data_IF_343334907027
#
_entry.id   IF_343334907027
#
_cell.length_a   1.000
_cell.length_b   1.000
_cell.length_c   1.000
_cell.angle_alpha   90.00
_cell.angle_beta   90.00
_cell.angle_gamma   90.00
#
_symmetry.space_group_name_H-M   'P 1'
#
loop_
_entity.id
_entity.type
_entity.pdbx_description
1 polymer ?
#
# COMPACT_ATOMS: atom_id res chain seq x y z
N UNK A 1 -7.46 -6.87 48.92
CA UNK A 1 -7.77 -7.08 50.74
C UNK A 1 -6.20 -6.23 51.28
N UNK A 2 -7.15 -4.74 51.41
CA UNK A 2 -5.95 -4.01 51.90
C UNK A 2 -5.76 -4.45 53.68
N UNK A 3 -4.73 -4.38 53.95
CA UNK A 3 -4.15 -5.17 55.14
C UNK A 3 -4.72 -4.27 55.97
N UNK A 4 -5.40 -4.68 57.30
CA UNK A 4 -5.98 -4.30 58.24
C UNK A 4 -5.00 -3.34 59.49
N UNK A 5 -3.54 -3.65 59.71
CA UNK A 5 -2.52 -3.50 60.24
C UNK A 5 -1.98 -2.02 59.75
N UNK A 6 -2.14 -1.60 58.19
CA UNK A 6 -1.67 -0.46 57.78
C UNK A 6 -1.87 0.58 58.53
N UNK A 7 -3.58 0.41 58.61
CA UNK A 7 -4.66 1.35 59.13
C UNK A 7 -4.29 2.05 60.11
N UNK A 8 -4.11 0.85 61.44
CA UNK A 8 -4.26 1.08 63.01
C UNK A 8 -2.22 1.62 62.82
N UNK A 9 -1.35 1.64 62.29
CA UNK A 9 -0.17 2.71 62.15
C UNK A 9 -0.27 3.73 62.26
N UNK A 10 -0.62 4.44 61.06
CA UNK A 10 -0.72 5.57 60.85
C UNK A 10 -2.15 6.63 61.58
N UNK A 11 -3.04 5.59 62.17
CA UNK A 11 -3.84 6.20 63.65
C UNK A 11 -2.78 6.56 64.58
N UNK A 12 -2.03 5.87 64.97
CA UNK A 12 -1.16 5.97 66.32
C UNK A 12 -0.16 6.95 65.89
N UNK A 13 0.14 7.32 65.07
CA UNK A 13 0.77 8.36 64.21
C UNK A 13 0.75 10.48 64.26
N UNK A 14 -1.03 9.91 63.45
CA UNK A 14 -1.74 10.85 63.83
C UNK A 14 -2.17 11.59 65.35
N UNK A 15 -2.26 10.88 66.28
CA UNK A 15 -2.80 11.10 67.61
C UNK A 15 -1.57 11.61 68.65
N UNK A 16 -0.08 11.13 67.82
CA UNK A 16 0.99 11.38 68.89
C UNK A 16 1.29 13.04 68.36
N UNK A 17 0.85 13.59 67.08
CA UNK A 17 1.61 14.60 66.78
C UNK A 17 0.37 15.97 67.54
N UNK A 18 -0.74 15.21 67.81
CA UNK A 18 -1.45 16.48 68.31
C UNK A 18 -1.52 16.44 69.92
N UNK A 19 -0.44 15.72 70.79
CA UNK A 19 0.44 16.31 72.03
C UNK A 19 1.56 17.15 71.99
N UNK A 20 1.85 17.64 70.88
CA UNK A 20 3.33 18.59 71.34
C UNK A 20 3.13 19.78 70.85
N UNK A 21 2.06 20.33 71.08
CA UNK A 21 2.07 21.45 71.02
C UNK A 21 2.20 22.99 72.82
N UNK A 22 3.25 22.59 72.91
CA UNK A 22 3.82 23.49 73.88
C UNK A 22 5.41 23.08 74.18
N UNK A 23 6.15 23.53 73.67
CA UNK A 23 7.56 24.15 73.72
C UNK A 23 8.62 24.03 72.83
N UNK A 24 8.83 24.90 72.31
CA UNK A 24 10.37 25.07 71.22
C UNK A 24 10.67 24.87 69.65
N UNK A 25 10.27 26.11 69.25
CA UNK A 25 10.34 26.87 67.92
C UNK A 25 11.74 26.29 66.87
N UNK A 26 12.90 25.70 67.32
CA UNK A 26 13.50 25.35 66.56
C UNK A 26 13.87 24.05 66.18
N UNK A 27 13.10 22.78 66.57
CA UNK A 27 13.55 21.58 66.27
C UNK A 27 12.06 21.07 65.18
N UNK A 28 11.32 22.07 65.16
CA UNK A 28 9.92 21.48 63.48
C UNK A 28 10.40 21.36 62.51
N UNK A 29 11.47 22.09 61.93
CA UNK A 29 11.69 22.45 60.72
C UNK A 29 12.20 20.99 59.95
N UNK A 30 12.88 20.44 60.97
CA UNK A 30 14.08 19.48 60.60
C UNK A 30 13.19 17.68 60.46
N UNK A 31 12.28 17.98 61.51
CA UNK A 31 10.80 16.70 61.36
C UNK A 31 9.73 16.52 60.61
N UNK A 32 9.68 18.05 59.92
CA UNK A 32 8.48 18.20 58.86
C UNK A 32 9.09 18.08 57.53
N UNK A 33 10.53 18.30 57.50
CA UNK A 33 11.14 17.48 56.07
C UNK A 33 11.25 16.11 55.81
N UNK A 34 11.97 15.78 56.99
CA UNK A 34 12.06 13.92 57.01
C UNK A 34 10.83 13.05 56.82
N UNK A 35 9.51 13.67 57.31
CA UNK A 35 8.37 13.21 57.25
C UNK A 35 7.58 13.35 56.02
N UNK A 36 7.80 14.46 55.21
CA UNK A 36 7.62 14.73 53.95
C UNK A 36 8.09 13.79 53.09
N UNK A 37 9.88 13.54 53.35
CA UNK A 37 10.48 12.51 52.38
C UNK A 37 10.42 11.22 52.54
N UNK A 38 9.82 11.23 53.80
CA UNK A 38 9.23 9.87 53.91
C UNK A 38 8.24 9.31 53.73
N UNK A 39 7.51 9.91 53.75
CA UNK A 39 6.01 9.88 52.79
C UNK A 39 5.47 9.98 51.25
N UNK A 40 7.10 10.76 50.71
CA UNK A 40 7.17 11.03 49.07
C UNK A 40 8.21 9.82 48.81
N UNK A 41 8.73 9.10 49.53
CA UNK A 41 9.49 7.82 48.86
C UNK A 41 8.42 6.59 49.02
N UNK A 42 7.37 6.63 50.45
CA UNK A 42 6.42 5.11 50.40
C UNK A 42 5.35 5.97 49.47
N UNK A 43 5.12 7.10 48.68
CA UNK A 43 4.44 6.83 47.60
C UNK A 43 4.60 6.33 46.45
N UNK A 44 6.25 6.87 46.09
CA UNK A 44 6.66 5.87 44.50
C UNK A 44 6.60 4.54 44.89
N UNK A 45 6.54 4.55 46.24
CA UNK A 45 6.34 2.47 45.90
C UNK A 45 5.25 1.98 45.66
N UNK A 46 4.00 2.90 46.01
CA UNK A 46 2.94 2.06 45.49
C UNK A 46 1.94 2.59 44.48
N UNK A 47 2.24 3.37 43.34
CA UNK A 47 2.12 3.56 41.88
C UNK A 47 2.67 2.94 41.08
N UNK A 48 1.95 1.90 40.65
CA UNK A 48 2.87 1.41 38.97
C UNK A 48 2.27 1.93 38.19
N UNK A 49 2.80 1.58 36.84
CA UNK A 49 2.43 2.06 35.79
C UNK A 49 1.47 1.54 35.18
N UNK A 50 1.57 0.49 35.26
CA UNK A 50 0.07 -0.58 35.23
C UNK A 50 -1.33 -0.09 36.24
N UNK A 51 -0.58 0.38 37.21
CA UNK A 51 -1.88 0.92 37.97
C UNK A 51 -2.78 2.03 37.11
N UNK A 52 -1.89 3.34 36.67
CA UNK A 52 -2.08 4.19 35.69
C UNK A 52 -2.70 4.33 34.44
N UNK A 53 -2.38 3.29 33.80
CA UNK A 53 -2.61 2.24 32.79
C UNK A 53 -4.34 2.26 32.66
N UNK A 54 -4.92 1.15 33.98
CA UNK A 54 -5.88 0.64 34.21
C UNK A 54 -6.98 2.03 34.94
N UNK A 55 -6.42 3.23 35.51
CA UNK A 55 -7.02 4.45 35.53
C UNK A 55 -7.81 5.32 34.43
N UNK A 56 -6.88 5.14 33.13
CA UNK A 56 -6.80 5.70 32.02
C UNK A 56 -7.92 5.00 30.98
N UNK A 57 -7.67 3.49 31.44
CA UNK A 57 -9.01 2.86 30.49
C UNK A 57 -10.39 3.29 31.11
N UNK A 58 -10.80 4.24 32.04
CA UNK A 58 -11.89 4.43 32.46
C UNK A 58 -12.35 5.81 31.43
N UNK A 59 -11.01 6.19 30.66
CA UNK A 59 -11.24 7.69 29.72
C UNK A 59 -11.93 7.20 28.76
N UNK A 60 -13.25 7.57 27.97
CA UNK A 60 -13.69 6.81 26.88
C UNK A 60 -13.63 8.38 25.86
N UNK A 61 -13.11 7.91 24.97
CA UNK A 61 -13.29 8.82 23.85
C UNK A 61 -14.90 9.36 22.88
N UNK A 62 -14.89 10.33 22.93
CA UNK A 62 -16.36 10.84 23.11
C UNK A 62 -16.49 10.81 21.23
N UNK A 63 -15.80 10.20 20.64
CA UNK A 63 -15.78 10.94 19.26
C UNK A 63 -15.41 9.63 18.45
N UNK A 64 -14.89 8.30 19.18
CA UNK A 64 -15.05 6.80 18.67
C UNK A 64 -15.60 5.60 18.76
N UNK A 65 -16.61 6.07 19.89
CA UNK A 65 -17.82 5.01 20.12
C UNK A 65 -16.86 4.73 21.89
N UNK A 66 -17.33 3.15 22.36
CA UNK A 66 -16.88 2.82 23.49
C UNK A 66 -15.56 2.87 23.34
N UNK A 67 -14.43 2.95 22.78
CA UNK A 67 -12.91 2.75 23.33
C UNK A 67 -12.24 4.33 23.85
N UNK A 68 -11.62 3.79 25.07
CA UNK A 68 -10.67 4.31 25.91
C UNK A 68 -9.49 4.70 25.53
N UNK A 69 -8.88 5.64 25.98
CA UNK A 69 -7.10 6.45 25.53
C UNK A 69 -6.19 5.22 25.31
N UNK A 70 -6.60 3.99 26.21
CA UNK A 70 -5.66 2.95 26.32
C UNK A 70 -6.05 2.25 24.67
N UNK A 71 -6.90 1.58 24.34
CA UNK A 71 -7.51 0.75 22.94
C UNK A 71 -6.78 1.91 21.92
N UNK A 72 -6.95 3.23 22.15
CA UNK A 72 -6.92 4.16 21.38
C UNK A 72 -5.53 4.16 21.11
N UNK A 73 -4.38 3.60 21.72
CA UNK A 73 -3.32 3.80 21.98
C UNK A 73 -2.60 5.82 21.74
N UNK A 74 -3.30 6.19 22.58
CA UNK A 74 -3.41 7.91 22.54
C UNK A 74 -2.07 8.06 24.07
N UNK A 75 -2.31 6.74 24.96
CA UNK A 75 -1.24 6.92 25.79
C UNK A 75 -0.09 6.95 25.24
N UNK A 76 1.39 7.70 25.59
CA UNK A 76 2.91 7.52 25.09
C UNK A 76 3.59 7.14 26.05
N UNK A 77 3.63 7.98 27.13
CA UNK A 77 4.49 7.47 28.28
C UNK A 77 4.15 7.80 29.43
N UNK A 78 4.35 6.97 30.38
CA UNK A 78 3.71 7.30 31.92
C UNK A 78 5.21 7.87 32.82
N UNK A 79 5.16 8.63 33.61
CA UNK A 79 6.38 8.98 34.33
C UNK A 79 5.89 9.19 35.63
N UNK A 80 6.32 8.34 36.47
CA UNK A 80 6.14 8.47 37.85
C UNK A 80 7.21 8.61 38.72
N UNK A 81 7.76 9.93 39.40
CA UNK A 81 8.93 10.68 40.07
C UNK A 81 8.19 11.56 41.51
N UNK A 82 8.75 11.11 42.45
CA UNK A 82 8.32 11.63 43.82
C UNK A 82 7.32 12.04 44.09
N UNK A 83 6.23 11.56 43.81
CA UNK A 83 4.80 11.75 44.05
C UNK A 83 3.91 12.09 43.10
N UNK A 84 5.37 12.86 41.90
CA UNK A 84 3.71 13.05 40.79
C UNK A 84 4.04 12.17 39.73
N UNK A 85 2.74 11.95 39.02
CA UNK A 85 2.08 11.22 37.62
C UNK A 85 2.37 12.14 36.51
N UNK A 86 3.56 11.84 35.69
CA UNK A 86 3.20 13.07 34.04
C UNK A 86 2.84 11.79 33.39
N UNK A 87 1.52 11.93 32.86
CA UNK A 87 1.06 11.11 31.29
C UNK A 87 1.27 11.59 30.12
N UNK A 88 1.68 11.43 29.44
CA UNK A 88 2.15 12.04 27.82
C UNK A 88 0.90 11.08 26.95
N UNK A 89 -0.27 12.43 26.36
CA UNK A 89 -1.13 12.14 25.09
C UNK A 89 -0.92 12.53 24.12
N UNK A 90 -0.76 11.49 22.63
CA UNK A 90 -0.55 11.53 21.74
C UNK A 90 -2.06 12.39 20.94
N UNK A 91 -1.94 13.36 20.21
CA UNK A 91 -3.01 13.82 19.39
C UNK A 91 -2.44 13.75 17.99
N UNK A 92 -2.96 13.44 16.58
CA UNK A 92 -3.13 13.57 15.33
C UNK A 92 -2.87 14.59 14.68
N UNK A 93 -3.65 15.67 15.19
CA UNK A 93 -3.43 16.89 15.13
C UNK A 93 -3.02 17.76 15.90
N UNK A 94 -3.04 19.21 15.21
CA UNK A 94 -2.02 20.05 16.18
C UNK A 94 -3.38 21.41 17.04
N UNK A 95 -4.54 20.63 16.50
CA UNK A 95 -5.61 21.61 17.35
C UNK A 95 -6.70 20.92 17.33
N UNK A 96 -6.48 19.77 17.82
CA UNK A 96 -7.65 18.71 18.33
C UNK A 96 -8.83 19.43 19.02
N UNK A 97 -10.14 19.36 18.69
CA UNK A 97 -11.39 20.35 19.19
C UNK A 97 -11.45 19.34 20.50
N UNK A 98 -10.82 18.00 21.05
CA UNK A 98 -11.27 16.65 22.30
C UNK A 98 -10.35 17.16 23.33
N UNK A 99 -9.01 18.18 22.64
CA UNK A 99 -7.81 17.69 23.70
C UNK A 99 -7.99 18.21 24.93
N UNK A 100 -8.44 19.14 25.14
CA UNK A 100 -8.58 19.46 26.17
C UNK A 100 -10.07 18.81 27.32
N UNK A 101 -10.40 18.44 26.66
CA UNK A 101 -11.71 17.52 27.05
C UNK A 101 -11.13 16.19 27.95
N UNK A 102 -10.24 15.46 26.74
CA UNK A 102 -9.57 14.33 27.05
C UNK A 102 -7.96 14.64 28.09
N UNK A 103 -7.64 15.69 28.40
CA UNK A 103 -6.56 15.72 29.20
C UNK A 103 -7.01 16.10 30.60
N UNK A 104 -8.21 17.13 30.73
CA UNK A 104 -9.23 16.98 32.04
C UNK A 104 -9.51 15.82 32.10
N UNK A 105 -10.12 15.39 31.52
CA UNK A 105 -10.72 13.20 32.19
C UNK A 105 -9.65 12.60 32.56
N UNK A 106 -8.32 12.29 31.67
CA UNK A 106 -7.35 11.95 32.27
C UNK A 106 -6.89 12.10 33.19
N UNK A 107 -6.34 13.79 33.68
CA UNK A 107 -6.17 14.24 35.01
C UNK A 107 -7.39 14.03 36.26
N UNK A 108 -8.31 13.69 35.83
CA UNK A 108 -9.75 13.56 36.97
C UNK A 108 -9.44 12.13 37.21
N UNK A 109 -9.48 11.25 36.07
CA UNK A 109 -9.81 9.55 36.71
C UNK A 109 -7.89 9.21 37.46
N UNK A 110 -6.99 10.03 37.06
CA UNK A 110 -5.67 9.74 38.08
C UNK A 110 -5.74 10.12 39.52
N UNK A 111 -6.03 11.46 39.52
CA UNK A 111 -6.81 12.25 40.47
C UNK A 111 -7.37 11.30 41.79
N UNK A 112 -8.45 10.96 41.19
CA UNK A 112 -9.48 9.98 41.59
C UNK A 112 -8.85 8.73 42.41
N UNK A 113 -8.32 8.27 41.93
CA UNK A 113 -7.99 6.51 42.05
C UNK A 113 -6.19 6.84 42.60
N UNK A 114 -5.31 7.42 42.86
CA UNK A 114 -4.19 8.04 43.18
C UNK A 114 -4.21 8.44 44.60
N UNK A 115 -3.31 7.93 45.21
CA UNK A 115 -3.17 8.59 46.59
C UNK A 115 -3.45 10.02 46.97
N UNK A 116 -4.21 10.09 48.08
CA UNK A 116 -4.26 11.55 47.92
C UNK A 116 -2.57 12.66 48.23
N UNK A 117 -2.64 13.73 47.51
CA UNK A 117 -1.17 14.42 47.70
C UNK A 117 -0.65 14.37 46.46
N UNK A 118 -1.07 13.49 45.48
CA UNK A 118 -0.28 13.42 44.28
C UNK A 118 -0.19 14.01 43.28
N UNK A 119 0.54 14.96 42.94
CA UNK A 119 0.57 15.68 42.05
C UNK A 119 0.00 15.51 40.27
N UNK A 120 -0.29 15.48 39.48
CA UNK A 120 -0.94 15.28 38.02
C UNK A 120 -0.57 16.03 36.96
N UNK A 121 0.28 15.77 36.64
CA UNK A 121 0.29 16.47 35.30
C UNK A 121 0.26 15.59 33.88
N UNK A 122 -0.42 16.62 32.79
CA UNK A 122 -0.91 15.58 31.54
C UNK A 122 -0.41 16.38 30.62
N UNK A 123 0.56 15.79 29.90
CA UNK A 123 1.65 16.68 28.83
C UNK A 123 0.73 16.02 27.53
N UNK A 124 0.39 16.93 26.24
CA UNK A 124 0.58 16.18 25.26
C UNK A 124 1.50 16.50 23.73
N UNK A 125 1.73 15.46 23.19
CA UNK A 125 2.74 15.79 21.71
C UNK A 125 1.52 15.00 20.86
N UNK A 126 2.35 16.20 19.51
CA UNK A 126 1.48 16.03 18.43
C UNK A 126 2.38 14.69 17.45
N UNK A 127 1.14 13.59 17.56
CA UNK A 127 1.91 12.15 16.58
C UNK A 127 2.11 13.10 15.28
N UNK A 128 3.38 13.85 15.10
CA UNK A 128 3.94 13.27 13.59
C UNK A 128 2.84 12.39 13.16
N UNK A 129 2.93 11.84 11.96
CA UNK A 129 2.21 11.13 11.28
C UNK A 129 3.39 10.15 11.01
N UNK A 130 4.21 10.06 12.58
CA UNK A 130 5.35 8.95 11.56
C UNK A 130 4.28 8.19 10.22
N UNK A 131 5.34 8.14 9.14
CA UNK A 131 5.41 7.47 7.81
C UNK A 131 4.37 6.38 8.19
N UNK A 132 2.97 5.82 7.77
CA UNK A 132 1.90 5.32 8.31
C UNK A 132 2.46 3.68 8.94
N UNK A 133 2.36 4.02 10.05
CA UNK A 133 3.21 2.51 10.43
C UNK A 133 2.08 1.39 9.69
N UNK A 134 3.37 0.89 8.35
CA UNK A 134 2.33 -0.69 7.72
C UNK A 134 1.16 -1.27 8.40
N UNK A 135 0.28 -0.67 8.32
CA UNK A 135 -0.83 -1.92 9.06
C UNK A 135 0.00 -3.10 8.84
N UNK A 136 0.27 -4.38 9.88
CA UNK A 136 0.33 -5.05 9.68
C UNK A 136 -0.83 -5.65 8.22
N UNK A 137 -0.24 -5.10 7.16
CA UNK A 137 -0.26 -5.99 5.83
C UNK A 137 0.55 -7.23 5.53
N UNK A 138 0.03 -8.35 5.51
CA UNK A 138 0.26 -9.37 5.96
C UNK A 138 1.56 -8.89 5.71
N UNK A 139 2.80 -9.17 6.18
CA UNK A 139 4.07 -9.50 5.68
C UNK A 139 4.80 -10.23 5.00
N UNK A 140 4.28 -10.53 3.45
CA UNK A 140 4.74 -11.78 2.77
C UNK A 140 5.71 -12.31 3.08
N UNK A 141 6.67 -11.75 3.14
CA UNK A 141 8.05 -11.59 3.71
C UNK A 141 8.59 -11.89 2.25
N UNK A 142 8.47 -10.86 0.68
CA UNK A 142 8.73 -10.67 -0.26
C UNK A 142 9.56 -9.76 -0.36
N UNK A 143 10.69 -9.49 -0.61
CA UNK A 143 11.27 -7.86 -0.84
C UNK A 143 11.15 -8.21 -2.57
N UNK A 144 11.48 -9.38 -2.98
CA UNK A 144 11.46 -9.59 -4.37
C UNK A 144 10.81 -10.69 -5.16
N UNK A 145 10.57 -10.44 -6.36
CA UNK A 145 9.82 -11.41 -6.97
C UNK A 145 11.37 -12.32 -7.57
N UNK A 146 10.79 -13.45 -6.51
CA UNK A 146 12.57 -14.55 -6.50
C UNK A 146 12.69 -15.12 -8.48
N UNK A 147 13.74 -14.77 -8.61
CA UNK A 147 14.10 -14.95 -10.06
C UNK A 147 13.69 -14.59 -11.29
N UNK A 148 12.86 -13.57 -11.39
CA UNK A 148 12.69 -12.50 -12.42
C UNK A 148 13.41 -11.19 -12.48
N UNK A 149 14.35 -11.41 -13.65
CA UNK A 149 15.56 -10.15 -13.62
C UNK A 149 14.65 -8.79 -14.06
N UNK A 150 13.83 -8.90 -15.04
CA UNK A 150 13.15 -7.35 -15.58
C UNK A 150 11.73 -7.63 -15.41
N UNK A 151 11.13 -6.72 -14.40
CA UNK A 151 9.37 -6.58 -13.96
C UNK A 151 9.06 -5.28 -14.98
N UNK A 152 8.61 -5.15 -15.64
CA UNK A 152 8.10 -4.51 -16.55
C UNK A 152 6.62 -4.03 -16.82
N UNK A 153 5.89 -2.42 -16.11
CA UNK A 153 4.26 -2.49 -16.01
C UNK A 153 3.89 -1.75 -17.42
N UNK A 154 2.69 -2.47 -17.93
CA UNK A 154 2.13 -1.86 -18.89
C UNK A 154 1.37 -1.25 -18.56
N UNK A 155 0.88 0.19 -19.09
CA UNK A 155 0.14 1.29 -18.70
C UNK A 155 -0.28 1.91 -19.57
N UNK A 156 -1.66 2.72 -19.39
CA UNK A 156 -2.06 3.32 -19.99
C UNK A 156 -3.03 4.25 -19.05
N UNK A 157 -3.12 5.93 -20.17
CA UNK A 157 -3.82 7.16 -19.53
C UNK A 157 -5.72 6.67 -19.09
N UNK A 158 -6.08 6.19 -19.86
CA UNK A 158 -6.94 5.63 -19.95
C UNK A 158 -7.58 4.17 -20.68
N UNK A 159 -8.95 3.57 -20.54
CA UNK A 159 -9.24 2.14 -20.86
C UNK A 159 -9.85 2.32 -22.35
N UNK A 160 -9.87 1.43 -23.03
CA UNK A 160 -10.02 1.14 -24.42
C UNK A 160 -8.97 1.48 -24.95
N UNK A 161 -7.62 1.24 -24.98
CA UNK A 161 -6.73 1.97 -25.70
C UNK A 161 -5.97 0.41 -26.49
N UNK A 162 -6.20 -0.35 -25.93
CA UNK A 162 -5.75 -1.65 -26.35
C UNK A 162 -4.55 -2.20 -25.29
N UNK A 163 -4.40 -1.43 -24.03
CA UNK A 163 -3.18 -2.27 -23.35
C UNK A 163 -3.26 -3.90 -23.37
N UNK A 164 -4.27 -4.31 -22.73
CA UNK A 164 -4.05 -5.48 -22.65
C UNK A 164 -3.47 -6.66 -23.78
N UNK A 165 -4.47 -6.28 -25.08
CA UNK A 165 -3.80 -6.50 -26.30
C UNK A 165 -2.50 -6.16 -26.59
N UNK A 166 -1.73 -5.01 -26.54
CA UNK A 166 -0.20 -4.35 -26.97
C UNK A 166 0.35 -5.51 -25.60
N UNK A 167 0.04 -5.89 -24.48
CA UNK A 167 0.59 -6.72 -23.25
C UNK A 167 1.06 -8.35 -23.60
N UNK A 168 -0.31 -8.83 -24.05
CA UNK A 168 -0.42 -9.76 -24.44
C UNK A 168 0.50 -10.72 -25.53
N UNK A 169 0.38 -9.55 -26.31
CA UNK A 169 1.07 -9.90 -27.64
C UNK A 169 2.60 -9.26 -27.45
N UNK A 170 2.98 -8.43 -26.79
CA UNK A 170 4.39 -8.16 -26.05
C UNK A 170 5.02 -9.69 -25.50
N UNK A 171 4.32 -10.29 -24.64
CA UNK A 171 4.52 -11.49 -23.84
C UNK A 171 5.07 -12.32 -25.03
N UNK A 172 4.21 -12.12 -25.83
CA UNK A 172 4.19 -13.57 -27.10
C UNK A 172 5.24 -13.40 -27.71
N UNK A 173 5.45 -12.07 -28.15
CA UNK A 173 6.77 -11.64 -29.14
C UNK A 173 7.27 -11.54 -28.40
N UNK A 174 7.94 -11.50 -26.79
CA UNK A 174 9.48 -11.37 -26.51
C UNK A 174 10.01 -13.27 -26.10
N UNK A 175 8.92 -14.35 -26.15
CA UNK A 175 8.92 -15.69 -25.91
C UNK A 175 9.19 -16.10 -26.94
N UNK A 176 8.85 -15.32 -28.10
CA UNK A 176 9.10 -16.19 -29.91
C UNK A 176 10.67 -15.54 -29.87
N UNK A 177 11.23 -14.52 -29.62
CA UNK A 177 12.75 -14.18 -28.99
C UNK A 177 13.43 -15.30 -28.28
N UNK A 178 13.20 -15.69 -27.81
CA UNK A 178 13.75 -16.73 -26.66
C UNK A 178 14.02 -16.26 -25.51
N UNK A 179 13.02 -15.59 -24.84
CA UNK A 179 13.20 -15.18 -23.59
C UNK A 179 12.37 -15.52 -22.77
N UNK A 180 12.34 -15.90 -21.56
CA UNK A 180 11.80 -16.65 -20.77
C UNK A 180 10.66 -15.61 -19.92
N UNK A 181 9.36 -15.77 -20.41
CA UNK A 181 8.51 -14.39 -19.60
C UNK A 181 7.16 -14.71 -19.35
N UNK A 182 7.10 -14.11 -18.31
CA UNK A 182 5.80 -14.44 -17.69
C UNK A 182 4.95 -13.11 -17.99
N UNK A 183 3.51 -13.09 -18.03
CA UNK A 183 2.18 -11.67 -17.86
C UNK A 183 1.50 -12.31 -16.53
N UNK A 184 1.94 -10.66 -15.81
CA UNK A 184 0.32 -10.76 -14.84
C UNK A 184 -0.32 -9.69 -14.98
N UNK A 185 -1.88 -10.44 -15.17
CA UNK A 185 -3.10 -9.57 -15.89
C UNK A 185 -3.66 -8.95 -14.52
N UNK A 186 -3.23 -7.63 -14.00
CA UNK A 186 -3.81 -6.56 -12.49
C UNK A 186 -4.89 -5.95 -12.74
N UNK A 187 -5.64 -5.70 -13.87
CA UNK A 187 -6.78 -5.53 -14.62
C UNK A 187 -8.03 -5.81 -13.70
N UNK A 188 -8.35 -5.26 -12.55
CA UNK A 188 -9.35 -5.69 -11.66
C UNK A 188 -10.62 -5.51 -12.26
N UNK A 189 -10.92 -4.64 -13.12
CA UNK A 189 -12.48 -4.25 -13.41
C UNK A 189 -12.77 -5.01 -14.43
N UNK A 190 -11.71 -5.43 -15.52
CA UNK A 190 -12.00 -5.99 -16.82
C UNK A 190 -10.81 -7.33 -17.19
N UNK A 191 -10.42 -7.97 -16.13
CA UNK A 191 -9.07 -8.94 -16.71
C UNK A 191 -9.87 -9.60 -18.49
N UNK A 192 -9.08 -9.24 -18.99
CA UNK A 192 -9.16 -9.86 -20.46
C UNK A 192 -8.26 -10.76 -20.85
N UNK A 193 -7.01 -11.09 -20.30
CA UNK A 193 -5.92 -12.08 -20.59
C UNK A 193 -6.32 -13.61 -21.02
N UNK A 194 -7.38 -13.93 -20.05
CA UNK A 194 -8.36 -15.27 -20.07
C UNK A 194 -8.13 -15.42 -21.32
N UNK A 195 -9.00 -14.48 -21.66
CA UNK A 195 -10.17 -14.42 -23.10
C UNK A 195 -8.98 -14.62 -24.27
N UNK A 196 -7.91 -14.15 -24.04
CA UNK A 196 -7.03 -13.54 -25.16
C UNK A 196 -5.75 -14.50 -25.52
N UNK A 197 -5.92 -15.27 -24.39
CA UNK A 197 -4.67 -16.36 -24.42
C UNK A 197 -5.57 -17.45 -24.65
N UNK A 198 -7.12 -18.00 -24.63
CA UNK A 198 -7.59 -19.33 -24.26
C UNK A 198 -7.85 -19.71 -23.48
N UNK A 199 -7.45 -19.21 -22.04
CA UNK A 199 -7.51 -19.86 -20.55
C UNK A 199 -8.36 -19.49 -20.09
N UNK A 200 -9.57 -19.42 -20.23
CA UNK A 200 -10.82 -19.26 -19.32
C UNK A 200 -11.56 -20.34 -18.92
N UNK A 201 -11.83 -20.20 -17.74
CA UNK A 201 -12.32 -21.32 -16.45
C UNK A 201 -10.93 -21.98 -16.22
N UNK A 202 -9.86 -21.99 -16.80
CA UNK A 202 -8.80 -22.27 -16.21
C UNK A 202 -8.51 -21.37 -14.55
N UNK A 203 -8.12 -22.99 -13.60
CA UNK A 203 -7.82 -22.72 -12.67
C UNK A 203 -6.15 -23.14 -12.23
N UNK A 204 -5.47 -21.65 -11.65
CA UNK A 204 -4.21 -21.66 -11.50
C UNK A 204 -4.02 -23.16 -9.82
N UNK A 205 -3.10 -24.20 -10.06
CA UNK A 205 -2.98 -25.02 -8.87
C UNK A 205 -2.10 -24.17 -8.29
N UNK A 206 -2.49 -24.75 -6.99
CA UNK A 206 -1.75 -23.96 -5.81
C UNK A 206 -1.39 -25.05 -4.33
N UNK A 207 -0.47 -25.14 -3.98
CA UNK A 207 0.01 -25.96 -2.87
C UNK A 207 0.90 -25.33 -1.50
N UNK A 208 0.83 -25.93 -1.16
CA UNK A 208 2.08 -25.19 0.49
C UNK A 208 3.49 -25.65 0.37
N UNK A 209 3.89 -24.71 0.42
CA UNK A 209 5.58 -24.88 0.48
C UNK A 209 5.81 -24.67 2.14
N UNK A 210 6.16 -25.45 2.67
CA UNK A 210 5.91 -24.88 3.98
C UNK A 210 4.96 -24.15 4.69
N UNK A 211 5.60 -22.87 5.47
CA UNK A 211 3.73 -21.94 6.06
C UNK A 211 3.59 -21.11 5.12
N UNK A 212 3.88 -21.17 3.50
CA UNK A 212 3.62 -20.85 2.53
C UNK A 212 2.32 -21.02 1.35
N UNK A 213 1.27 -20.43 0.93
CA UNK A 213 0.74 -21.20 0.17
C UNK A 213 1.59 -20.34 -1.60
N UNK A 214 1.73 -21.28 -2.32
CA UNK A 214 2.44 -21.14 -3.11
C UNK A 214 1.52 -21.06 -4.80
N UNK A 215 1.38 -20.43 -5.54
CA UNK A 215 0.22 -20.63 -6.77
C UNK A 215 1.24 -20.79 -8.03
N UNK A 216 0.61 -21.84 -9.18
CA UNK A 216 1.55 -21.90 -10.13
C UNK A 216 0.59 -21.04 -11.44
N UNK A 217 2.01 -20.18 -12.13
CA UNK A 217 1.34 -19.81 -13.34
C UNK A 217 0.90 -20.84 -14.46
N UNK A 218 -0.11 -20.65 -15.16
CA UNK A 218 -0.49 -21.13 -16.42
C UNK A 218 0.50 -21.11 -17.51
N UNK A 219 0.71 -22.34 -17.99
CA UNK A 219 1.82 -21.92 -19.51
C UNK A 219 0.91 -21.88 -20.46
N UNK A 220 0.75 -20.73 -21.81
CA UNK A 220 0.66 -21.37 -22.80
C UNK A 220 1.42 -20.69 -23.87
N UNK A 221 1.88 -20.71 -24.98
CA UNK A 221 2.17 -19.88 -26.28
C UNK A 221 3.84 -19.54 -25.41
N UNK A 222 4.48 -20.67 -25.17
CA UNK A 222 5.94 -20.26 -24.40
C UNK A 222 6.19 -18.93 -23.32
N UNK A 223 4.44 -18.70 -22.71
CA UNK A 223 4.71 -17.38 -21.67
C UNK A 223 3.95 -18.10 -20.57
N UNK A 224 3.79 -17.63 -19.11
CA UNK A 224 3.50 -17.98 -18.02
C UNK A 224 2.85 -17.05 -17.55
N UNK A 225 1.67 -17.13 -17.20
CA UNK A 225 0.20 -16.25 -17.06
C UNK A 225 -0.65 -16.16 -15.81
N UNK A 226 -0.50 -15.39 -15.45
CA UNK A 226 -1.71 -14.71 -13.89
C UNK A 226 -2.61 -14.07 -14.51
N UNK A 227 -3.71 -14.08 -14.42
CA UNK A 227 -5.01 -13.04 -14.12
C UNK A 227 -5.56 -13.20 -12.96
N UNK A 228 -6.15 -12.15 -12.49
CA UNK A 228 -7.06 -11.41 -11.58
C UNK A 228 -7.94 -12.19 -11.84
N UNK A 229 -8.41 -12.40 -13.32
CA UNK A 229 -9.90 -13.22 -13.64
C UNK A 229 -9.72 -14.73 -13.55
N UNK A 230 -8.94 -15.35 -13.11
CA UNK A 230 -8.88 -16.76 -12.87
C UNK A 230 -9.34 -16.99 -11.25
N UNK A 231 -9.26 -15.88 -10.19
CA UNK A 231 -10.12 -16.30 -9.61
C UNK A 231 -11.77 -15.68 -9.47
N UNK A 232 -11.93 -15.15 -10.20
CA UNK A 232 -13.04 -14.51 -10.25
C UNK A 232 -13.78 -15.41 -10.89
N UNK A 233 -15.48 -15.77 -10.70
CA UNK A 233 -16.28 -16.14 -11.48
C UNK A 233 -17.17 -15.51 -12.50
N UNK A 234 -17.06 -15.53 -13.46
CA UNK A 234 -18.03 -14.94 -14.41
C UNK A 234 -18.89 -14.08 -14.19
N UNK A 235 -19.69 -14.97 -13.34
CA UNK A 235 -21.01 -14.29 -13.07
C UNK A 235 -21.25 -13.83 -11.85
N UNK A 236 -19.80 -13.70 -10.83
CA UNK A 236 -19.68 -12.56 -9.53
C UNK A 236 -19.68 -11.67 -10.11
N UNK A 237 -20.04 -10.36 -9.81
CA UNK A 237 -19.66 -9.25 -9.84
C UNK A 237 -18.90 -9.21 -8.52
N UNK A 238 -17.44 -9.26 -8.60
CA UNK A 238 -16.92 -9.16 -7.06
C UNK A 238 -16.63 -7.58 -7.32
N UNK A 239 -16.99 -6.95 -6.20
CA UNK A 239 -16.79 -5.42 -5.50
C UNK A 239 -15.42 -4.78 -5.06
N UNK A 240 -14.49 -5.33 -5.95
CA UNK A 240 -13.15 -4.86 -5.23
C UNK A 240 -13.45 -3.38 -4.68
N UNK A 241 -13.40 -3.78 -3.59
CA UNK A 241 -13.04 -2.26 -2.40
C UNK A 241 -11.46 -2.22 -2.83
N UNK A 242 -10.82 -1.10 -3.17
CA UNK A 242 -9.65 -0.25 -3.44
C UNK A 242 -8.04 -0.97 -2.39
N UNK A 243 -8.15 -1.00 -0.71
CA UNK A 243 -7.15 -1.66 -0.51
C UNK A 243 -7.71 -3.54 -0.77
N UNK A 244 -8.15 -3.96 -1.01
CA UNK A 244 -8.25 -4.95 -0.88
C UNK A 244 -8.11 -5.73 -2.36
N UNK A 245 -8.33 -4.88 -3.53
CA UNK A 245 -7.67 -4.67 -4.78
C UNK A 245 -6.36 -4.74 -4.48
N UNK A 246 -5.74 -4.38 -4.08
CA UNK A 246 -4.31 -3.88 -3.73
C UNK A 246 -3.65 -5.10 -3.43
N UNK A 247 -4.24 -5.42 -2.41
CA UNK A 247 -4.05 -6.64 -1.63
C UNK A 247 -3.95 -8.09 -2.30
N UNK A 248 -4.89 -8.29 -3.23
CA UNK A 248 -5.03 -9.27 -4.08
C UNK A 248 -4.11 -9.45 -5.25
N UNK A 249 -3.99 -8.21 -5.60
CA UNK A 249 -2.80 -7.87 -6.70
C UNK A 249 -1.77 -8.02 -6.27
N UNK A 250 -1.18 -7.67 -5.36
CA UNK A 250 -0.06 -8.10 -4.77
C UNK A 250 0.19 -9.28 -4.07
N UNK A 251 -0.75 -10.12 -3.89
CA UNK A 251 -0.55 -11.61 -3.54
C UNK A 251 -0.71 -12.37 -4.75
N UNK A 252 -1.19 -12.39 -5.40
CA UNK A 252 -1.05 -12.38 -7.29
C UNK A 252 0.35 -12.16 -7.90
N UNK A 253 0.96 -11.64 -7.50
CA UNK A 253 2.22 -11.30 -8.21
C UNK A 253 3.11 -11.77 -7.50
N UNK A 254 3.75 -11.44 -6.11
CA UNK A 254 4.24 -12.16 -4.97
C UNK A 254 4.43 -13.69 -4.73
N UNK A 255 3.73 -13.89 -4.48
CA UNK A 255 2.89 -15.66 -4.67
C UNK A 255 2.88 -16.65 -5.27
N UNK A 256 3.09 -16.27 -6.42
CA UNK A 256 3.17 -16.69 -7.75
C UNK A 256 4.95 -17.26 -7.91
N UNK A 257 4.56 -18.71 -8.58
CA UNK A 257 6.02 -19.38 -8.19
C UNK A 257 6.57 -19.28 -10.08
N UNK A 258 6.64 -17.80 -10.38
CA UNK A 258 7.34 -17.34 -11.72
C UNK A 258 8.48 -18.25 -12.39
N UNK A 259 9.24 -19.24 -11.25
CA UNK A 259 10.60 -19.49 -11.30
C UNK A 259 11.87 -18.64 -12.00
N UNK A 260 12.81 -18.82 -12.75
CA UNK A 260 13.52 -18.15 -13.82
C UNK A 260 13.08 -17.23 -14.64
N UNK A 261 12.64 -16.20 -15.00
CA UNK A 261 12.33 -15.34 -16.08
C UNK A 261 13.01 -14.22 -16.64
N UNK A 262 13.48 -14.14 -17.79
CA UNK A 262 13.66 -12.64 -18.13
C UNK A 262 13.06 -11.27 -18.05
N UNK A 263 11.90 -11.60 -18.53
CA UNK A 263 10.77 -10.30 -18.49
C UNK A 263 9.31 -10.98 -17.64
N UNK A 264 9.03 -10.26 -16.53
CA UNK A 264 7.47 -10.43 -16.19
C UNK A 264 6.98 -8.88 -16.72
N UNK A 265 6.00 -9.38 -17.12
CA UNK A 265 5.31 -7.78 -17.48
C UNK A 265 3.84 -8.00 -16.98
N UNK A 266 3.92 -6.74 -16.49
CA UNK A 266 2.34 -6.31 -15.69
C UNK A 266 1.56 -5.44 -16.55
N UNK A 267 0.27 -5.93 -16.88
CA UNK A 267 -1.06 -5.29 -17.25
C UNK A 267 -1.69 -4.58 -16.11
N UNK A 268 -1.37 -3.20 -16.55
CA UNK A 268 -1.67 -2.89 -15.37
C UNK A 268 -3.08 -2.40 -15.08
N UNK A 269 -4.16 -2.13 -14.09
CA UNK A 269 -5.26 -1.46 -14.32
C UNK A 269 -5.51 0.31 -15.05
N UNK A 270 -6.30 0.46 -15.76
CA UNK A 270 -5.85 1.68 -16.89
C UNK A 270 -5.95 2.45 -15.87
N UNK A 271 -5.84 4.00 -16.31
CA UNK A 271 -5.71 5.24 -15.48
C UNK A 271 -4.61 5.66 -14.36
N UNK A 272 -4.97 6.30 -13.40
CA UNK A 272 -3.85 6.67 -12.86
C UNK A 272 -4.54 6.70 -11.08
N UNK A 273 -5.49 6.24 -10.91
CA UNK A 273 -6.01 5.88 -9.49
C UNK A 273 -5.23 4.79 -8.42
N UNK A 274 -5.81 4.95 -7.37
CA UNK A 274 -5.27 4.32 -5.79
C UNK A 274 -4.43 3.14 -6.57
N UNK A 275 -5.04 2.18 -7.07
CA UNK A 275 -4.88 1.10 -7.33
C UNK A 275 -3.31 1.28 -8.36
N UNK A 276 -3.15 1.74 -9.39
CA UNK A 276 -2.19 1.95 -10.17
C UNK A 276 -1.12 2.71 -8.98
N UNK A 277 -1.46 3.13 -7.95
CA UNK A 277 -0.21 4.22 -7.82
C UNK A 277 0.65 2.68 -6.33
N UNK A 278 -0.85 1.90 -5.87
CA UNK A 278 -0.21 1.39 -5.23
C UNK A 278 0.81 -0.20 -5.65
N UNK A 279 0.35 -0.66 -6.56
CA UNK A 279 1.18 -1.48 -7.52
C UNK A 279 2.31 -0.94 -7.54
N UNK A 280 2.31 0.14 -8.34
CA UNK A 280 4.01 0.69 -8.69
C UNK A 280 4.97 0.93 -7.79
N UNK A 281 4.33 1.33 -6.23
CA UNK A 281 5.22 1.52 -5.18
C UNK A 281 5.67 0.04 -4.67
N UNK A 282 4.12 -0.91 -4.42
CA UNK A 282 4.87 -1.89 -3.71
C UNK A 282 5.52 -3.15 -5.04
N UNK A 283 6.00 -2.94 -6.03
CA UNK A 283 6.30 -4.26 -6.90
C UNK A 283 7.50 -3.28 -7.59
N UNK A 284 8.48 -4.21 -7.43
CA UNK A 284 9.58 -3.69 -8.05
C UNK A 284 9.67 -3.58 -9.38
N UNK A 285 9.05 -2.81 -9.81
CA UNK A 285 8.83 -2.41 -11.30
C UNK A 285 10.26 -1.11 -11.80
N UNK A 286 10.92 -2.27 -12.63
CA UNK A 286 12.41 -1.46 -13.34
C UNK A 286 11.71 -0.09 -14.19
N UNK A 287 10.32 -0.23 -14.91
CA UNK A 287 9.85 1.04 -15.51
C UNK A 287 8.54 0.72 -16.17
N UNK A 288 7.83 1.27 -16.98
CA UNK A 288 6.58 1.10 -17.55
C UNK A 288 6.62 1.87 -19.08
N UNK A 289 5.94 0.64 -20.01
CA UNK A 289 5.71 1.32 -21.31
C UNK A 289 4.44 1.54 -21.23
N UNK A 290 4.53 2.46 -21.80
CA UNK A 290 3.10 3.41 -21.86
C UNK A 290 2.05 3.28 -22.72
N UNK A 291 0.82 2.58 -23.24
CA UNK A 291 0.03 2.29 -24.29
C UNK A 291 -1.02 3.29 -24.61
N UNK A 292 -1.02 4.14 -25.67
CA UNK A 292 -1.83 5.12 -26.06
C UNK A 292 -2.45 5.07 -27.82
N UNK A 293 -3.59 5.81 -27.78
CA UNK A 293 -3.87 5.71 -29.17
C UNK A 293 -3.77 7.53 -29.95
N UNK A 294 -3.72 7.55 -31.18
CA UNK A 294 -3.18 9.02 -31.14
C UNK A 294 -4.14 10.37 -30.90
N UNK A 295 -5.04 9.80 -30.75
CA UNK A 295 -6.29 10.70 -30.42
C UNK A 295 -6.05 11.51 -29.29
N UNK A 296 -5.97 12.77 -29.15
CA UNK A 296 -5.81 14.07 -28.91
C UNK A 296 -6.59 13.58 -27.06
N UNK A 297 -7.36 13.04 -27.08
CA UNK A 297 -8.36 13.14 -26.00
C UNK A 297 -7.55 11.94 -24.97
N UNK A 298 -7.27 10.95 -25.35
CA UNK A 298 -6.23 9.53 -25.01
C UNK A 298 -4.94 10.42 -24.62
N UNK A 299 -3.93 10.89 -25.17
CA UNK A 299 -2.47 12.07 -25.20
C UNK A 299 -3.10 12.50 -23.74
N UNK A 300 -3.94 13.30 -23.68
CA UNK A 300 -4.05 14.13 -22.31
C UNK A 300 -4.30 13.44 -21.14
N UNK A 301 -4.16 12.05 -21.06
CA UNK A 301 -4.64 11.38 -20.17
C UNK A 301 -3.37 10.54 -20.14
N UNK A 302 -2.47 10.11 -21.28
CA UNK A 302 -0.93 9.95 -20.73
C UNK A 302 0.01 11.19 -20.29
N UNK A 303 -0.24 12.12 -20.89
CA UNK A 303 0.05 13.44 -20.00
C UNK A 303 -0.27 13.22 -18.08
N UNK A 304 -1.21 12.51 -17.56
CA UNK A 304 -1.60 12.20 -16.19
C UNK A 304 -0.47 11.01 -15.72
N UNK A 305 -0.73 9.73 -16.90
CA UNK A 305 0.23 8.82 -16.55
C UNK A 305 2.02 9.53 -17.01
N UNK A 306 2.37 10.04 -16.92
CA UNK A 306 3.63 10.65 -17.38
C UNK A 306 4.12 11.38 -16.27
N UNK A 307 3.41 12.37 -15.97
CA UNK A 307 3.58 13.19 -14.49
C UNK A 307 3.32 12.22 -13.18
N UNK A 308 2.46 10.90 -13.43
CA UNK A 308 2.63 10.11 -11.91
C UNK A 308 3.58 9.06 -11.66
N UNK A 309 4.34 8.58 -12.97
CA UNK A 309 5.63 8.11 -13.01
C UNK A 309 6.43 8.74 -12.81
N UNK A 310 6.80 10.21 -13.14
CA UNK A 310 7.67 11.04 -12.98
C UNK A 310 7.64 11.67 -11.33
N UNK A 311 6.67 11.24 -10.43
CA UNK A 311 6.43 12.02 -9.13
C UNK A 311 7.36 11.37 -8.34
N UNK A 312 8.08 12.07 -7.51
CA UNK A 312 8.89 12.21 -6.60
C UNK A 312 9.08 10.94 -5.67
N UNK A 313 7.54 10.37 -4.97
CA UNK A 313 6.66 9.26 -4.43
C UNK A 313 7.02 7.94 -5.08
N UNK A 314 7.03 8.02 -6.96
CA UNK A 314 6.98 6.95 -7.56
C UNK A 314 8.42 6.68 -7.74
N UNK A 315 8.57 7.85 -8.68
CA UNK A 315 10.17 7.44 -9.53
C UNK A 315 10.57 6.58 -9.98
N UNK A 316 9.38 6.17 -10.86
CA UNK A 316 9.87 5.11 -11.93
C UNK A 316 9.97 5.14 -13.40
N UNK A 317 11.26 5.23 -14.13
CA UNK A 317 11.09 5.33 -15.48
C UNK A 317 10.54 5.22 -16.55
N UNK A 318 9.95 5.97 -17.17
CA UNK A 318 9.08 5.14 -18.75
C UNK A 318 10.07 4.96 -19.90
N UNK A 319 9.85 3.55 -19.93
CA UNK A 319 10.60 3.11 -20.99
C UNK A 319 10.48 3.27 -22.51
N UNK A 320 9.18 3.88 -22.03
CA UNK A 320 9.00 4.41 -24.04
C UNK A 320 7.47 4.18 -24.01
N UNK A 321 6.84 4.95 -25.36
CA UNK A 321 5.90 5.11 -25.34
C UNK A 321 5.00 3.79 -26.54
N UNK A 322 4.23 2.88 -26.36
CA UNK A 322 3.54 2.50 -27.89
C UNK A 322 2.26 3.34 -28.23
N UNK A 323 1.88 3.63 -29.46
CA UNK A 323 1.00 4.28 -30.52
C UNK A 323 0.33 3.01 -30.74
N UNK A 324 -0.56 2.60 -29.92
CA UNK A 324 -1.70 1.78 -30.64
C UNK A 324 -2.85 2.22 -32.05
N UNK A 325 -3.54 1.43 -32.21
CA UNK A 325 -4.45 1.96 -33.74
C UNK A 325 -4.31 2.61 -34.21
N UNK A 326 -2.91 3.22 -34.74
CA UNK A 326 -2.14 4.30 -35.35
C UNK A 326 -2.44 4.98 -36.74
N UNK A 327 -2.86 3.52 -37.72
CA UNK A 327 -3.34 4.12 -38.69
C UNK A 327 -4.27 2.25 -39.04
N UNK A 328 -5.50 2.95 -40.01
CA UNK A 328 -6.04 1.74 -40.94
C UNK A 328 -5.80 1.57 -42.22
N UNK A 329 -5.24 0.25 -43.00
CA UNK A 329 -4.97 -0.03 -44.46
C UNK A 329 -6.26 -0.43 -44.66
N UNK A 330 -6.83 -0.59 -45.98
CA UNK A 330 -7.81 -1.52 -46.60
C UNK A 330 -7.26 -2.24 -46.98
N UNK A 331 -7.93 -3.91 -47.73
CA UNK A 331 -7.01 -4.75 -48.48
C UNK A 331 -7.26 -4.32 -49.53
N UNK A 332 -7.80 -3.66 -50.19
CA UNK A 332 -7.85 -3.35 -51.72
C UNK A 332 -6.53 -1.99 -51.80
N UNK A 333 -6.53 -1.64 -51.08
CA UNK A 333 -5.42 -0.43 -50.95
C UNK A 333 -4.47 -0.70 -50.17
N UNK A 334 -3.55 -1.63 -50.18
CA UNK A 334 -2.56 -1.87 -49.02
C UNK A 334 -0.79 -1.07 -49.19
N UNK A 335 -1.05 0.24 -49.82
CA UNK A 335 -0.48 1.64 -49.70
C UNK A 335 -1.00 2.72 -49.35
N UNK A 336 -2.30 2.23 -48.91
CA UNK A 336 -2.78 3.93 -48.17
C UNK A 336 -2.88 3.58 -46.85
N UNK A 337 -2.56 4.35 -45.88
CA UNK A 337 -3.06 4.89 -44.27
C UNK A 337 -3.86 5.72 -44.09
N UNK A 338 -5.16 5.37 -42.90
CA UNK A 338 -6.79 5.97 -43.09
C UNK A 338 -6.01 6.02 -41.36
N UNK A 339 -6.20 7.78 -40.87
CA UNK A 339 -5.79 8.01 -39.84
C UNK A 339 -6.63 7.80 -38.67
N UNK A 340 -7.77 7.01 -38.88
CA UNK A 340 -8.76 7.06 -38.30
C UNK A 340 -9.18 7.70 -36.75
N UNK A 341 -8.16 7.87 -36.19
CA UNK A 341 -7.78 8.43 -34.81
C UNK A 341 -6.45 8.96 -34.58
N UNK A 342 -6.31 10.07 -35.51
CA UNK A 342 -5.63 11.30 -36.07
C UNK A 342 -4.27 10.63 -36.19
N UNK A 343 -3.53 11.29 -36.67
CA UNK A 343 -1.96 11.02 -37.07
C UNK A 343 -1.02 11.83 -36.24
N UNK A 344 0.20 11.12 -35.93
CA UNK A 344 1.24 11.46 -35.17
C UNK A 344 1.41 11.60 -34.00
N UNK A 345 0.21 11.66 -33.02
CA UNK A 345 -0.50 11.64 -31.76
C UNK A 345 0.79 11.10 -30.94
N UNK A 346 0.85 9.93 -30.92
CA UNK A 346 2.34 9.44 -29.81
C UNK A 346 3.65 9.99 -30.44
N UNK A 347 3.88 10.31 -31.84
CA UNK A 347 5.28 10.91 -31.90
C UNK A 347 5.33 12.06 -30.98
N UNK A 348 4.26 13.12 -31.28
CA UNK A 348 4.39 14.37 -30.72
C UNK A 348 4.37 14.37 -29.17
N UNK A 349 3.93 13.07 -28.71
CA UNK A 349 3.97 13.05 -27.73
C UNK A 349 5.06 12.47 -26.83
N UNK A 350 6.11 11.70 -27.04
CA UNK A 350 7.16 10.97 -27.65
C UNK A 350 7.95 11.82 -26.90
N UNK A 351 8.03 13.32 -28.05
CA UNK A 351 8.85 14.64 -28.35
C UNK A 351 9.10 15.26 -27.28
N UNK A 352 7.28 15.42 -27.09
CA UNK A 352 7.02 16.61 -25.43
C UNK A 352 7.67 16.38 -24.22
N UNK A 353 7.53 14.95 -24.01
CA UNK A 353 8.16 14.16 -22.96
C UNK A 353 9.56 13.40 -22.87
N UNK A 354 10.46 13.82 -24.31
CA UNK A 354 11.20 13.64 -24.02
C UNK A 354 11.35 11.64 -23.80
N UNK A 355 10.50 10.46 -24.72
CA UNK A 355 10.76 9.27 -24.33
C UNK A 355 10.68 8.60 -25.48
N UNK A 356 11.31 7.48 -25.57
CA UNK A 356 11.18 6.50 -26.97
C UNK A 356 9.70 6.23 -27.24
N UNK A 357 9.50 6.93 -28.77
CA UNK A 357 8.69 5.85 -29.48
C UNK A 357 8.59 4.48 -29.83
N UNK A 358 9.09 3.28 -28.89
CA UNK A 358 8.68 1.69 -29.40
C UNK A 358 7.77 1.31 -30.43
N UNK A 359 6.88 1.94 -30.60
CA UNK A 359 6.67 1.34 -32.00
C UNK A 359 4.91 1.67 -31.97
N UNK A 360 4.32 1.72 -33.36
CA UNK A 360 2.81 2.06 -33.73
C UNK A 360 2.60 1.04 -34.42
N UNK A 361 1.53 0.89 -33.93
CA UNK A 361 0.53 -0.56 -34.02
C UNK A 361 -0.68 -0.20 -34.44
N UNK A 362 -1.05 -0.96 -35.74
CA UNK A 362 -2.30 -0.83 -36.90
C UNK A 362 -3.50 -1.16 -36.63
N UNK A 363 -4.41 -0.56 -37.21
CA UNK A 363 -5.56 -1.05 -36.50
C UNK A 363 -5.56 -2.63 -37.78
N UNK A 364 -6.13 -3.70 -37.68
CA UNK A 364 -5.81 -4.86 -37.64
C UNK A 364 -7.03 -5.86 -37.39
N UNK A 365 -8.03 -6.57 -38.49
CA UNK A 365 -9.36 -7.39 -37.94
C UNK A 365 -8.33 -8.58 -37.35
N UNK A 366 -7.75 -8.89 -37.89
CA UNK A 366 -6.96 -10.17 -37.36
C UNK A 366 -6.33 -10.51 -35.89
N UNK A 367 -5.70 -8.46 -35.57
CA UNK A 367 -5.34 -8.74 -34.03
C UNK A 367 -6.57 -8.45 -33.40
N UNK A 368 -7.72 -8.31 -33.74
CA UNK A 368 -9.11 -8.31 -33.09
C UNK A 368 -9.65 -9.50 -33.13
N UNK A 369 -9.90 -10.76 -33.74
CA UNK A 369 -10.42 -11.94 -34.21
C UNK A 369 -9.10 -13.28 -33.62
N UNK A 370 -7.68 -12.70 -33.04
CA UNK A 370 -7.29 -13.75 -32.52
C UNK A 370 -7.05 -13.25 -31.34
N UNK A 371 -7.65 -11.77 -30.96
CA UNK A 371 -7.87 -11.55 -29.46
C UNK A 371 -9.01 -12.53 -28.94
N UNK A 372 -9.80 -12.36 -29.75
CA UNK A 372 -11.28 -13.06 -29.42
C UNK A 372 -11.22 -14.46 -29.70
N UNK A 373 -10.58 -14.73 -30.29
CA UNK A 373 -10.42 -16.48 -30.51
C UNK A 373 -9.37 -17.13 -29.67
N UNK A 374 -8.99 -16.22 -29.00
CA UNK A 374 -7.39 -16.54 -27.65
C UNK A 374 -6.02 -17.14 -28.58
N UNK A 375 -5.95 -16.67 -30.18
CA UNK A 375 -4.38 -16.71 -30.46
C UNK A 375 -4.20 -15.14 -30.59
N UNK A 376 -3.25 -14.67 -30.27
CA UNK A 376 -2.12 -14.05 -30.06
C UNK A 376 -1.70 -13.55 -31.53
N UNK A 377 -2.17 -12.53 -31.96
CA UNK A 377 -1.53 -11.99 -33.45
C UNK A 377 0.05 -12.08 -33.53
N UNK A 378 1.07 -12.08 -32.40
CA UNK A 378 2.17 -12.16 -32.36
C UNK A 378 2.30 -13.81 -32.29
N UNK A 379 2.16 -14.65 -32.75
CA UNK A 379 2.02 -16.06 -32.88
C UNK A 379 2.05 -16.21 -34.54
N UNK A 380 1.61 -15.48 -35.57
CA UNK A 380 1.60 -15.09 -37.15
C UNK A 380 3.01 -14.32 -37.22
N UNK A 381 3.32 -14.65 -38.25
CA UNK A 381 4.73 -14.46 -39.41
C UNK A 381 3.94 -13.58 -39.92
N UNK A 382 2.87 -13.04 -40.27
CA UNK A 382 2.39 -11.93 -40.65
C UNK A 382 2.58 -10.72 -40.66
N UNK A 383 2.55 -9.17 -41.28
CA UNK A 383 2.61 -7.84 -40.74
C UNK A 383 2.59 -7.80 -39.27
N UNK A 384 0.91 -8.05 -39.04
CA UNK A 384 -0.13 -7.55 -37.55
C UNK A 384 1.11 -8.92 -37.22
N UNK A 385 1.80 -9.53 -37.08
CA UNK A 385 2.23 -10.43 -35.78
C UNK A 385 3.96 -9.85 -35.98
N UNK A 386 4.51 -9.60 -37.09
CA UNK A 386 5.53 -8.98 -37.16
C UNK A 386 5.94 -7.50 -36.39
N UNK A 387 4.83 -6.56 -35.84
CA UNK A 387 4.61 -5.28 -35.90
C UNK A 387 5.05 -5.87 -34.14
N UNK A 388 4.20 -6.85 -33.87
CA UNK A 388 4.76 -6.77 -31.99
C UNK A 388 6.00 -7.51 -31.95
N UNK A 389 6.63 -8.23 -33.00
CA UNK A 389 8.44 -8.58 -32.67
C UNK A 389 9.01 -7.79 -32.49
N UNK A 390 9.00 -6.67 -33.50
CA UNK A 390 9.63 -5.42 -33.74
C UNK A 390 8.91 -4.61 -32.48
N UNK A 391 8.43 -4.72 -31.69
CA UNK A 391 7.82 -4.00 -30.70
C UNK A 391 9.22 -4.46 -29.54
N UNK A 392 8.80 -5.85 -29.22
CA UNK A 392 9.62 -6.49 -28.41
C UNK A 392 10.98 -6.36 -28.66
N UNK A 393 11.78 -6.65 -29.72
CA UNK A 393 13.44 -6.40 -30.00
C UNK A 393 13.47 -4.60 -29.33
N UNK A 394 12.63 -3.67 -29.75
CA UNK A 394 12.60 -2.67 -28.89
C UNK A 394 12.83 -2.40 -27.51
N UNK A 395 11.76 -3.04 -26.67
CA UNK A 395 11.42 -3.54 -25.19
C UNK A 395 12.27 -3.94 -24.53
N UNK A 396 12.95 -4.74 -25.24
CA UNK A 396 13.87 -5.62 -24.78
C UNK A 396 15.69 -4.92 -24.74
N UNK A 397 15.46 -3.78 -26.21
CA UNK A 397 16.78 -2.95 -25.87
C UNK A 397 16.82 -1.92 -24.66
N UNK A 398 15.89 -1.65 -24.51
CA UNK A 398 15.71 -0.34 -23.56
C UNK A 398 15.68 -0.43 -22.12
N UNK A 399 15.78 -2.05 -21.70
CA UNK A 399 15.83 -2.88 -20.59
C UNK A 399 17.07 -3.52 -20.47
N UNK A 400 17.91 -4.37 -21.51
CA UNK A 400 19.17 -5.13 -21.14
C UNK A 400 20.28 -4.14 -21.83
#
# INVERSE_FOLDING_TARGET
MTCMHCKKRVYVIARKTRQCNSARKTRHCEERSDVAILTATMYNIMIKENEVNKWLMEVEHPAKGDKNLVELGMVEKIEIEEGKVTVTLGFAKHRDPLAEYLIGSSKAAIIRNAPAGTAVEVKTIIKNEAAPKKKPGLDLGFEEVAGVKHIIGIASGKGGVGKSTVSVNLAVALARLGYKVGLADADVYGPSVPKMTATEGAMPDAFQDGDKEVIMPLEKYGVKWMSIGYFAKPEQALIWRGPMACNALKQMILQVRWGELDFLLIDMPPGTGDIHISLVHDIPLEGAVIVSTPQDVALADVEKGVNMFRNKDVNKPILGLVENMAWFTPAEHPDEKYYIFGKEGGIRMAEKYDIPLLGQIPIVQSIREGGDAGEPAALSSRPDGLAFVALAEKVAKEVL
#
